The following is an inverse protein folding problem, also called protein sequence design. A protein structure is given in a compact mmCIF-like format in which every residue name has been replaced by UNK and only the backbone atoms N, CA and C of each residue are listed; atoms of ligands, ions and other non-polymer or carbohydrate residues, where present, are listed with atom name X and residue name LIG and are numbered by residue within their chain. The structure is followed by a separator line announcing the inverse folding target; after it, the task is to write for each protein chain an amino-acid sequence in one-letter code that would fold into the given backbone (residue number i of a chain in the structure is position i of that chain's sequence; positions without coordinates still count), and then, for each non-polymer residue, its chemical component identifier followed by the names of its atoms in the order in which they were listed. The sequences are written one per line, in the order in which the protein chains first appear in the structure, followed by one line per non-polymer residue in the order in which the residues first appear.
data_IF_066797481070
#
_entry.id   IF_066797481070
#
_cell.length_a   1.000
_cell.length_b   1.000
_cell.length_c   1.000
_cell.angle_alpha   90.00
_cell.angle_beta   90.00
_cell.angle_gamma   90.00
#
_symmetry.space_group_name_H-M   'P 1'
#
loop_
_entity.id
_entity.type
_entity.pdbx_description
1 polymer ?
#
# COMPACT_ATOMS: atom_id res chain seq x y z
N UNK A 1 -7.10 -30.90 -6.47
CA UNK A 1 -6.34 -29.30 -6.65
C UNK A 1 -7.13 -28.61 -7.05
N UNK A 2 -7.93 -28.38 -7.90
CA UNK A 2 -8.97 -27.53 -8.78
C UNK A 2 -9.50 -26.54 -7.83
N UNK A 3 -10.48 -27.43 -6.79
CA UNK A 3 -11.67 -26.89 -5.84
C UNK A 3 -10.66 -26.30 -5.14
N UNK A 4 -9.17 -26.20 -4.10
CA UNK A 4 -8.74 -25.38 -4.09
C UNK A 4 -8.18 -23.99 -4.72
N UNK A 5 -7.69 -24.02 -6.08
CA UNK A 5 -7.79 -22.58 -6.48
C UNK A 5 -8.58 -22.69 -7.41
N UNK A 6 -9.58 -22.96 -7.55
CA UNK A 6 -11.07 -22.14 -7.59
C UNK A 6 -11.47 -21.53 -6.08
N UNK A 7 -11.14 -21.71 -4.88
CA UNK A 7 -11.18 -21.34 -3.67
C UNK A 7 -10.59 -19.98 -3.56
N UNK A 8 -9.28 -20.09 -3.79
CA UNK A 8 -8.49 -18.69 -4.02
C UNK A 8 -8.74 -17.98 -4.77
N UNK A 9 -9.06 -18.30 -5.76
CA UNK A 9 -9.72 -17.45 -6.84
C UNK A 9 -10.91 -16.70 -6.53
N UNK A 10 -11.61 -17.15 -6.34
CA UNK A 10 -12.57 -16.52 -4.95
C UNK A 10 -12.78 -15.72 -4.12
N UNK A 11 -11.71 -15.90 -3.17
CA UNK A 11 -11.54 -15.42 -2.38
C UNK A 11 -10.53 -14.06 -2.10
N UNK A 12 -9.95 -14.28 -3.26
CA UNK A 12 -9.03 -13.09 -4.34
C UNK A 12 -9.86 -12.22 -4.94
N UNK A 13 -10.91 -12.07 -4.96
CA UNK A 13 -12.05 -11.06 -5.81
C UNK A 13 -11.89 -9.62 -4.85
N UNK A 14 -11.86 -8.59 -5.12
CA UNK A 14 -11.43 -7.52 -4.23
C UNK A 14 -12.21 -7.27 -3.02
N UNK A 15 -13.62 -7.39 -3.04
CA UNK A 15 -14.33 -7.45 -2.01
C UNK A 15 -14.29 -8.62 -0.92
N UNK A 16 -13.77 -9.50 -1.09
CA UNK A 16 -13.62 -10.52 0.28
C UNK A 16 -12.19 -10.33 -0.09
N UNK A 17 -11.19 -10.15 -0.75
CA UNK A 17 -9.62 -9.93 -0.32
C UNK A 17 -9.61 -8.58 0.60
N UNK A 18 -10.56 -7.55 0.47
CA UNK A 18 -10.41 -6.29 1.17
C UNK A 18 -11.47 -6.71 2.75
N UNK A 19 -12.46 -7.53 2.71
CA UNK A 19 -12.66 -7.98 3.63
C UNK A 19 -12.05 -8.66 5.03
N UNK A 20 -11.39 -9.58 4.04
CA UNK A 20 -10.25 -10.15 4.87
C UNK A 20 -9.03 -9.98 5.28
N UNK A 21 -8.07 -8.74 4.19
CA UNK A 21 -7.15 -7.74 4.86
C UNK A 21 -8.18 -7.39 6.23
N UNK A 22 -8.95 -6.84 5.98
CA UNK A 22 -10.12 -5.93 7.31
C UNK A 22 -9.68 -6.94 8.72
N UNK A 23 -9.96 -7.92 8.54
CA UNK A 23 -9.70 -8.97 9.37
C UNK A 23 -8.26 -9.43 9.75
N UNK A 24 -7.28 -9.28 8.68
CA UNK A 24 -5.73 -9.75 8.89
C UNK A 24 -5.72 -8.09 9.61
N UNK A 25 -6.10 -6.81 9.20
CA UNK A 25 -5.52 -5.67 10.13
C UNK A 25 -5.53 -5.33 11.40
N UNK A 26 -7.42 -6.33 11.99
CA UNK A 26 -7.67 -6.32 13.29
C UNK A 26 -6.71 -7.69 14.25
N UNK A 27 -6.54 -8.57 13.17
CA UNK A 27 -4.83 -9.39 13.43
C UNK A 27 -4.10 -9.16 14.14
N UNK A 28 -3.43 -8.11 13.02
CA UNK A 28 -2.57 -7.52 13.47
C UNK A 28 -2.15 -6.72 14.58
N UNK A 29 -3.01 -5.90 14.75
CA UNK A 29 -3.23 -4.90 15.88
C UNK A 29 -3.58 -5.69 17.48
N UNK A 30 -3.83 -6.95 17.25
CA UNK A 30 -4.79 -7.55 18.69
C UNK A 30 -3.52 -8.95 18.96
N UNK A 31 -3.33 -9.54 18.23
CA UNK A 31 -1.94 -10.61 18.07
C UNK A 31 -0.53 -10.32 18.46
N UNK A 32 -0.33 -10.61 19.48
CA UNK A 32 1.17 -10.09 20.38
C UNK A 32 2.17 -11.26 19.17
N UNK A 33 1.66 -12.58 19.29
CA UNK A 33 2.18 -13.30 18.64
C UNK A 33 2.62 -13.63 17.49
N UNK A 34 1.99 -13.09 16.33
CA UNK A 34 2.67 -12.35 15.00
C UNK A 34 4.11 -11.73 15.28
N UNK A 35 4.36 -10.93 16.10
CA UNK A 35 5.43 -9.74 16.42
C UNK A 35 6.44 -10.41 17.18
N UNK A 36 6.87 -12.06 17.01
CA UNK A 36 7.99 -12.55 17.79
C UNK A 36 8.22 -13.30 16.76
N UNK A 37 9.92 -13.84 17.18
CA UNK A 37 10.30 -14.33 16.09
C UNK A 37 9.75 -15.37 15.74
N UNK A 38 9.30 -16.63 16.57
CA UNK A 38 8.30 -17.38 16.45
C UNK A 38 7.61 -17.34 15.06
N UNK A 39 6.70 -15.92 15.35
CA UNK A 39 5.59 -15.34 14.29
C UNK A 39 6.15 -15.41 13.10
N UNK A 40 7.16 -14.81 12.93
CA UNK A 40 7.55 -14.12 11.78
C UNK A 40 8.39 -15.09 11.27
N UNK A 41 8.86 -16.25 11.47
CA UNK A 41 9.15 -17.57 10.86
C UNK A 41 8.20 -18.00 10.60
N UNK A 42 7.24 -18.21 10.93
CA UNK A 42 5.92 -19.22 10.53
C UNK A 42 5.38 -18.51 9.34
N UNK A 43 4.95 -16.63 9.69
CA UNK A 43 4.88 -16.02 8.15
C UNK A 43 5.49 -16.36 7.35
N UNK A 44 6.73 -15.92 7.34
CA UNK A 44 7.64 -15.77 6.33
C UNK A 44 7.36 -17.57 5.47
N UNK A 45 7.83 -18.62 6.47
CA UNK A 45 7.81 -19.94 5.75
C UNK A 45 6.21 -19.92 4.70
N UNK A 46 5.33 -19.69 5.83
CA UNK A 46 3.91 -19.88 5.04
C UNK A 46 3.80 -19.33 3.61
N UNK A 47 4.37 -17.60 3.75
CA UNK A 47 4.15 -17.17 2.32
C UNK A 47 5.50 -17.50 1.43
N UNK A 48 6.66 -18.43 1.75
CA UNK A 48 7.46 -18.89 1.23
C UNK A 48 6.87 -20.50 0.45
N UNK A 49 6.08 -21.32 1.19
CA UNK A 49 5.67 -22.07 0.74
C UNK A 49 4.46 -21.92 -0.33
N UNK A 50 3.71 -20.90 0.06
CA UNK A 50 2.31 -20.87 -0.62
C UNK A 50 3.38 -20.08 -1.79
N UNK A 51 3.93 -19.46 -2.66
CA UNK A 51 4.85 -19.09 -3.32
C UNK A 51 5.42 -20.19 -4.10
N UNK A 52 6.01 -21.00 -3.63
CA UNK A 52 6.57 -22.29 -4.21
C UNK A 52 5.88 -23.59 -4.80
N UNK A 53 4.54 -23.11 -4.23
CA UNK A 53 3.61 -24.34 -4.55
C UNK A 53 2.81 -23.90 -5.60
N UNK A 54 2.37 -22.42 -5.42
CA UNK A 54 1.71 -21.39 -6.96
C UNK A 54 2.83 -21.69 -8.04
N UNK A 55 3.84 -21.65 -7.87
CA UNK A 55 4.56 -21.57 -9.05
C UNK A 55 4.65 -23.20 -10.02
N UNK A 56 3.80 -23.88 -8.95
CA UNK A 56 4.01 -25.18 -9.93
C UNK A 56 2.55 -24.92 -11.21
N UNK A 57 2.10 -23.95 -10.92
CA UNK A 57 1.00 -24.04 -11.65
C UNK A 57 1.33 -22.98 -12.86
N UNK A 58 0.96 -23.08 -14.28
CA UNK A 58 1.09 -22.37 -15.28
C UNK A 58 0.60 -21.20 -15.62
N UNK A 59 -0.47 -20.60 -14.77
CA UNK A 59 -1.56 -19.35 -15.21
C UNK A 59 -0.39 -18.29 -14.20
N UNK A 60 -0.38 -18.76 -12.74
CA UNK A 60 0.40 -17.95 -11.73
C UNK A 60 1.71 -18.03 -12.35
N UNK A 61 2.39 -19.23 -12.65
CA UNK A 61 4.13 -19.18 -13.21
C UNK A 61 4.16 -17.75 -14.35
N UNK A 62 2.98 -17.82 -15.24
CA UNK A 62 3.36 -17.35 -16.33
C UNK A 62 3.03 -15.41 -15.70
N UNK A 63 2.53 -15.07 -14.91
CA UNK A 63 2.17 -13.59 -14.56
C UNK A 63 3.40 -13.34 -13.30
N UNK A 64 3.79 -13.95 -12.55
CA UNK A 64 4.84 -13.78 -11.22
C UNK A 64 5.93 -13.68 -11.89
N UNK A 65 6.75 -15.10 -12.61
CA UNK A 65 7.77 -14.92 -13.24
C UNK A 65 7.77 -13.62 -14.42
N UNK A 66 7.34 -13.03 -14.67
CA UNK A 66 7.37 -12.22 -15.86
C UNK A 66 8.27 -11.14 -15.48
N UNK A 67 9.51 -10.73 -16.06
CA UNK A 67 10.59 -10.15 -15.67
C UNK A 67 9.97 -8.43 -14.71
N UNK A 68 9.18 -8.11 -14.81
CA UNK A 68 8.75 -6.56 -14.42
C UNK A 68 7.98 -6.82 -13.33
N UNK A 69 7.87 -8.19 -13.30
CA UNK A 69 7.00 -8.82 -12.38
C UNK A 69 7.62 -9.25 -10.65
N UNK A 70 8.83 -10.03 -11.41
CA UNK A 70 9.83 -10.27 -9.81
C UNK A 70 10.24 -9.76 -9.03
N UNK A 71 11.01 -8.11 -9.43
CA UNK A 71 11.00 -6.92 -8.25
C UNK A 71 9.84 -6.85 -7.72
N UNK A 72 8.56 -7.02 -8.49
CA UNK A 72 7.58 -6.83 -7.20
C UNK A 72 7.27 -7.90 -6.48
N UNK A 73 7.25 -8.42 -6.31
CA UNK A 73 7.49 -10.13 -5.82
C UNK A 73 8.21 -10.01 -4.63
N UNK A 74 9.57 -9.50 -4.71
CA UNK A 74 10.73 -9.59 -4.07
C UNK A 74 10.12 -8.27 -2.86
N UNK A 75 9.97 -7.08 -3.35
CA UNK A 75 9.50 -6.03 -2.72
C UNK A 75 8.24 -6.53 -1.81
N UNK A 76 6.85 -7.46 -1.81
CA UNK A 76 6.12 -7.83 -1.14
C UNK A 76 6.74 -9.03 0.18
N UNK A 77 7.82 -9.66 -0.23
CA UNK A 77 8.71 -10.22 1.11
C UNK A 77 9.12 -9.10 2.01
N UNK A 78 9.75 -8.42 0.89
CA UNK A 78 10.63 -7.18 2.07
C UNK A 78 9.97 -6.45 2.86
N UNK A 79 8.88 -5.89 2.04
CA UNK A 79 7.52 -4.88 2.75
C UNK A 79 7.35 -5.86 4.21
N UNK A 80 6.71 -6.66 4.27
CA UNK A 80 6.34 -7.59 4.96
C UNK A 80 7.34 -8.21 5.93
N UNK A 81 8.91 -8.50 5.82
CA UNK A 81 10.03 -8.09 6.82
C UNK A 81 10.40 -7.44 7.81
N UNK A 82 9.91 -6.06 6.32
CA UNK A 82 10.17 -4.78 7.12
C UNK A 82 9.28 -4.31 8.48
N UNK A 83 8.04 -4.64 8.50
CA UNK A 83 6.89 -4.33 8.92
C UNK A 83 6.88 -5.17 9.97
N UNK A 84 6.82 -6.80 9.60
CA UNK A 84 7.49 -7.36 10.99
C UNK A 84 8.91 -7.32 11.93
N UNK A 85 9.45 -6.56 11.47
CA UNK A 85 11.03 -5.93 12.24
C UNK A 85 10.71 -5.11 13.19
N UNK A 86 10.20 -3.81 12.39
CA UNK A 86 9.37 -2.77 13.63
C UNK A 86 8.40 -3.29 14.29
N UNK A 87 7.73 -4.03 13.95
CA UNK A 87 6.67 -4.25 15.41
C UNK A 87 7.03 -5.08 16.22
N UNK A 88 7.59 -5.97 16.12
CA UNK A 88 8.77 -7.27 16.65
C UNK A 88 9.72 -5.62 17.82
N UNK A 89 10.25 -4.73 17.03
CA UNK A 89 10.98 -3.92 17.83
C UNK A 89 10.03 -2.94 18.85
N UNK A 90 8.68 -2.50 17.98
CA UNK A 90 7.58 -1.83 19.17
C UNK A 90 7.44 -2.35 20.15
N UNK A 91 7.12 -3.83 20.02
CA UNK A 91 6.82 -4.48 21.28
C UNK A 91 7.62 -5.07 21.88
N UNK A 92 8.80 -5.33 21.68
CA UNK A 92 10.02 -5.34 22.61
C UNK A 92 10.53 -4.03 23.44
N UNK A 93 10.19 -3.02 23.29
CA UNK A 93 10.31 -2.11 23.47
C UNK A 93 9.61 -1.53 24.83
N UNK A 94 8.17 -2.33 24.30
CA UNK A 94 7.13 -1.91 25.22
C UNK A 94 7.20 -2.83 26.34
N UNK A 95 8.05 -3.94 26.38
CA UNK A 95 8.36 -4.79 27.62
C UNK A 95 9.60 -4.28 27.90
N UNK A 96 10.43 -3.70 27.79
CA UNK A 96 11.66 -2.98 27.93
C UNK A 96 11.08 -1.84 29.17
N UNK A 97 9.97 -0.98 28.51
CA UNK A 97 9.69 0.45 29.29
C UNK A 97 8.51 -0.12 30.54
N UNK A 98 7.91 -1.67 30.05
CA UNK A 98 6.78 -2.15 31.39
C UNK A 98 7.81 -2.75 32.59
N UNK A 99 8.94 -2.89 32.35
CA UNK A 99 10.20 -3.64 33.65
C UNK A 99 11.02 -2.01 33.77
N UNK A 100 10.62 -0.86 33.55
CA UNK A 100 11.79 0.21 33.88
C UNK A 100 13.24 0.27 33.00
N UNK A 101 13.04 -0.72 32.19
CA UNK A 101 14.64 -0.96 31.41
C UNK A 101 14.55 -0.08 30.54
N UNK A 102 15.89 0.56 30.14
CA UNK A 102 16.12 1.83 29.04
C UNK A 102 15.79 0.66 27.69
N UNK A 103 15.04 1.41 26.40
CA UNK A 103 15.04 1.05 25.35
C UNK A 103 16.12 0.94 24.77
N UNK A 104 16.20 0.22 23.79
CA UNK A 104 17.26 -0.05 22.87
C UNK A 104 17.91 0.80 22.08
N UNK A 105 16.78 1.54 21.69
CA UNK A 105 17.61 3.02 20.93
C UNK A 105 17.80 4.04 22.10
N UNK A 106 17.38 4.01 23.18
CA UNK A 106 17.98 5.23 24.49
C UNK A 106 19.16 4.57 25.04
N UNK A 107 19.55 3.46 24.71
CA UNK A 107 21.00 2.83 24.71
C UNK A 107 22.53 3.07 23.79
N UNK A 108 22.09 2.91 22.42
CA UNK A 108 22.72 3.30 21.19
C UNK A 108 22.95 4.25 20.95
N UNK A 109 22.86 5.85 22.10
CA UNK A 109 22.46 6.84 21.68
C UNK A 109 24.12 8.22 21.71
N UNK A 110 24.95 7.33 21.74
CA UNK A 110 26.48 7.69 21.39
C UNK A 110 27.05 7.18 20.26
N UNK A 111 26.39 6.58 19.43
CA UNK A 111 27.05 6.25 17.96
C UNK A 111 27.14 7.41 16.89
N UNK A 112 27.57 8.48 17.69
CA UNK A 112 28.27 9.68 16.53
C UNK A 112 29.33 9.48 15.46
N UNK A 113 28.90 8.67 14.42
CA UNK A 113 29.92 8.72 13.17
C UNK A 113 30.30 10.37 12.50
N UNK A 114 31.51 10.56 12.09
CA UNK A 114 31.72 11.74 11.01
C UNK A 114 30.71 11.73 9.87
N UNK A 115 30.12 12.50 9.32
CA UNK A 115 29.68 12.53 8.10
C UNK A 115 30.68 12.30 7.16
N UNK A 116 31.72 13.38 7.18
CA UNK A 116 32.87 12.99 6.37
C UNK A 116 34.30 12.44 7.64
N UNK A 117 35.10 11.82 6.93
CA UNK A 117 35.01 10.48 6.02
C UNK A 117 34.24 9.18 6.32
N UNK A 118 33.48 8.99 7.37
CA UNK A 118 32.66 7.70 7.81
C UNK A 118 31.52 7.56 7.27
N UNK A 119 30.43 8.16 7.23
CA UNK A 119 29.29 7.95 6.16
C UNK A 119 29.46 8.08 4.95
N UNK A 120 30.12 8.99 4.55
CA UNK A 120 30.55 9.18 2.59
C UNK A 120 31.04 8.04 2.63
N UNK A 121 32.30 7.41 3.27
CA UNK A 121 32.43 6.16 2.51
C UNK A 121 31.66 4.87 2.17
N UNK A 122 31.00 4.61 3.50
CA UNK A 122 30.18 3.66 3.74
C UNK A 122 29.20 3.47 2.75
N UNK A 123 28.46 4.73 2.39
CA UNK A 123 27.62 5.43 1.44
C UNK A 123 28.04 4.96 -0.04
N UNK A 124 29.11 5.35 -0.53
CA UNK A 124 30.33 5.12 -2.03
C UNK A 124 30.63 3.72 -2.04
N UNK A 125 30.75 2.61 -0.80
CA UNK A 125 30.90 1.26 -1.10
C UNK A 125 29.47 0.57 -1.17
N UNK A 126 28.49 0.91 -0.87
CA UNK A 126 27.37 0.28 -1.00
C UNK A 126 26.33 1.00 -2.22
N UNK A 127 26.65 2.10 -2.81
CA UNK A 127 26.48 2.66 -4.09
C UNK A 127 27.14 1.96 -5.04
N UNK A 128 28.36 1.62 -5.00
CA UNK A 128 29.29 0.76 -5.42
C UNK A 128 28.73 -0.93 -5.50
N UNK A 129 28.87 -1.43 -4.58
CA UNK A 129 27.98 -2.91 -4.45
C UNK A 129 26.77 -2.90 -5.38
N UNK A 130 25.68 -1.92 -5.33
CA UNK A 130 24.52 -1.63 -5.62
C UNK A 130 24.52 -1.63 -7.01
N UNK A 131 25.45 -0.77 -7.42
CA UNK A 131 25.36 -0.58 -9.04
C UNK A 131 26.36 -1.92 -9.83
N UNK A 132 26.74 -2.71 -8.79
CA UNK A 132 27.45 -3.81 -9.35
C UNK A 132 26.25 -5.10 -9.42
N UNK A 133 25.16 -4.74 -8.44
CA UNK A 133 24.10 -5.99 -8.16
C UNK A 133 23.75 -5.81 -9.35
N UNK A 134 22.43 -4.20 -9.63
CA UNK A 134 21.85 -3.97 -10.55
C UNK A 134 22.36 -4.12 -11.96
N UNK A 135 23.45 -3.92 -12.39
CA UNK A 135 24.12 -4.29 -13.55
C UNK A 135 24.11 -5.63 -14.12
N UNK A 136 24.23 -6.66 -12.67
CA UNK A 136 24.02 -7.76 -12.88
C UNK A 136 23.25 -8.61 -13.22
N UNK A 137 22.18 -7.68 -12.61
CA UNK A 137 20.62 -7.72 -12.28
C UNK A 137 20.00 -7.83 -14.26
N UNK A 138 20.27 -6.07 -14.20
CA UNK A 138 19.69 -5.88 -15.46
C UNK A 138 20.22 -6.89 -17.11
N UNK A 139 21.77 -7.38 -16.78
CA UNK A 139 21.46 -8.71 -18.10
C UNK A 139 21.42 -9.68 -17.52
N UNK A 140 20.73 -10.04 -16.74
CA UNK A 140 20.23 -11.76 -16.37
C UNK A 140 19.08 -11.60 -16.37
N UNK A 141 18.50 -10.44 -16.12
CA UNK A 141 16.61 -10.42 -16.30
C UNK A 141 16.33 -9.59 -17.08
N UNK A 142 16.23 -9.84 -18.27
CA UNK A 142 16.03 -9.10 -19.02
C UNK A 142 14.40 -8.36 -19.03
N UNK A 143 14.01 -6.80 -19.07
CA UNK A 143 12.95 -6.62 -19.34
C UNK A 143 12.08 -6.68 -20.72
N UNK A 144 10.84 -6.79 -20.40
CA UNK A 144 9.96 -7.53 -21.64
C UNK A 144 9.74 -5.90 -22.22
N UNK A 145 10.69 -6.28 -23.56
CA UNK A 145 10.27 -5.16 -24.48
C UNK A 145 8.57 -5.42 -25.43
N UNK A 146 8.21 -4.72 -25.51
CA UNK A 146 6.27 -3.80 -25.97
C UNK A 146 6.54 -3.88 -27.46
N UNK A 147 5.61 -4.44 -28.17
CA UNK A 147 5.87 -3.99 -29.89
C UNK A 147 5.94 -2.44 -29.89
N UNK A 148 6.84 -2.46 -31.35
CA UNK A 148 7.11 -1.10 -31.83
C UNK A 148 5.80 -0.04 -31.33
N UNK A 149 5.75 1.07 -31.23
CA UNK A 149 4.51 1.74 -31.03
C UNK A 149 3.59 2.23 -32.18
N UNK A 150 2.49 1.86 -31.44
CA UNK A 150 1.36 2.06 -32.95
C UNK A 150 0.32 2.69 -32.26
N UNK A 151 0.21 4.38 -33.35
CA UNK A 151 -0.52 5.05 -32.80
C UNK A 151 -2.40 4.84 -32.51
N UNK A 152 -2.49 4.04 -33.36
CA UNK A 152 -3.80 3.39 -33.61
C UNK A 152 -4.38 1.82 -32.20
N UNK A 153 -2.92 1.04 -31.90
CA UNK A 153 -2.99 0.36 -30.81
C UNK A 153 -2.58 0.63 -29.56
N UNK A 154 -3.27 0.50 -28.63
CA UNK A 154 -3.02 0.58 -26.86
C UNK A 154 -2.76 -0.64 -26.21
N UNK A 155 -1.66 -0.78 -25.16
CA UNK A 155 -1.44 -2.27 -24.76
C UNK A 155 -2.78 -2.63 -24.18
N UNK A 156 -3.63 -3.75 -23.79
CA UNK A 156 -4.35 -4.28 -23.13
C UNK A 156 -3.67 -5.41 -22.43
N UNK A 157 -3.71 -5.29 -21.09
CA UNK A 157 -3.80 -3.81 -20.39
C UNK A 157 -3.44 -2.86 -20.66
N UNK A 158 -3.27 -1.88 -20.50
CA UNK A 158 -2.13 -0.75 -20.12
C UNK A 158 -2.31 -0.46 -18.84
N UNK A 159 -0.84 -0.43 -18.12
CA UNK A 159 -0.69 -0.68 -16.87
C UNK A 159 0.24 0.36 -16.60
N UNK A 160 0.00 1.20 -15.42
CA UNK A 160 0.93 2.60 -15.16
C UNK A 160 2.18 1.57 -14.42
N UNK A 161 3.25 2.01 -14.45
CA UNK A 161 4.28 1.66 -13.44
C UNK A 161 3.56 1.09 -12.04
N UNK A 162 4.48 0.47 -11.52
CA UNK A 162 4.07 -0.39 -10.24
C UNK A 162 3.52 0.29 -9.16
N UNK A 163 4.64 1.32 -9.11
CA UNK A 163 4.37 2.19 -8.09
C UNK A 163 3.30 3.43 -8.21
N UNK A 164 2.88 3.28 -9.19
CA UNK A 164 1.19 4.15 -9.62
C UNK A 164 0.21 3.35 -9.84
N UNK A 165 0.05 1.68 -9.84
CA UNK A 165 -0.58 1.06 -9.95
C UNK A 165 -2.03 0.91 -9.06
N UNK A 166 -1.35 1.34 -7.64
CA UNK A 166 -2.35 1.67 -6.27
C UNK A 166 -3.57 2.80 -7.06
N UNK A 167 -2.71 3.60 -7.31
CA UNK A 167 -4.03 4.78 -8.36
C UNK A 167 -4.87 4.26 -9.01
N UNK A 168 -4.46 3.66 -10.18
CA UNK A 168 -5.08 3.02 -10.93
C UNK A 168 -5.68 2.11 -10.88
N UNK A 169 -5.76 1.30 -9.81
CA UNK A 169 -6.46 0.21 -8.78
C UNK A 169 -7.77 1.37 -8.38
N UNK A 170 -7.54 2.47 -7.85
CA UNK A 170 -8.35 3.12 -7.22
C UNK A 170 -9.47 3.12 -7.81
N UNK A 171 -8.85 4.04 -8.88
CA UNK A 171 -10.04 4.45 -10.16
C UNK A 171 -11.17 3.18 -10.37
N UNK A 172 -11.19 2.08 -9.83
CA UNK A 172 -12.35 0.93 -10.17
C UNK A 172 -12.98 0.86 -9.43
N UNK A 173 -12.78 1.94 -8.12
CA UNK A 173 -13.66 1.64 -6.74
C UNK A 173 -14.19 3.44 -6.51
N UNK A 174 -13.40 4.65 -7.08
CA UNK A 174 -13.96 5.63 -6.96
C UNK A 174 -14.34 6.79 -8.26
N UNK A 175 -14.32 7.34 -8.06
CA UNK A 175 -14.63 8.58 -8.98
C UNK A 175 -13.12 8.77 -9.25
N UNK A 176 -13.14 9.57 -10.35
CA UNK A 176 -11.64 10.46 -10.37
C UNK A 176 -11.69 11.76 -9.50
N UNK A 177 -12.58 12.10 -8.79
CA UNK A 177 -11.85 13.21 -7.35
C UNK A 177 -11.34 12.66 -6.57
N UNK A 178 -12.21 12.01 -6.27
CA UNK A 178 -11.48 10.41 -4.97
C UNK A 178 -10.27 9.93 -5.13
N UNK A 179 -10.35 9.05 -6.24
CA UNK A 179 -8.94 8.74 -6.22
C UNK A 179 -7.98 9.36 -6.87
N UNK A 180 -8.21 10.50 -7.82
CA UNK A 180 -6.91 11.28 -8.24
C UNK A 180 -6.86 12.89 -7.10
N UNK A 181 -7.26 13.15 -6.35
CA UNK A 181 -7.40 14.55 -5.61
C UNK A 181 -7.37 14.23 -4.50
N UNK A 182 -8.53 13.73 -4.00
CA UNK A 182 -9.03 13.83 -2.22
C UNK A 182 -7.31 12.73 -1.60
N UNK A 183 -7.31 11.42 -2.31
CA UNK A 183 -6.68 10.44 -1.33
C UNK A 183 -5.40 10.88 -1.70
N UNK A 184 -5.08 11.12 -2.72
CA UNK A 184 -3.38 11.68 -2.93
C UNK A 184 -3.25 13.03 -2.06
N UNK A 185 -4.09 13.98 -2.25
CA UNK A 185 -4.23 15.56 -1.44
C UNK A 185 -3.58 15.04 0.05
N UNK A 186 -4.91 13.92 0.70
CA UNK A 186 -4.69 13.35 2.04
C UNK A 186 -3.25 12.89 2.44
N UNK A 187 -2.55 12.04 1.61
CA UNK A 187 -1.07 11.61 2.10
C UNK A 187 -0.16 12.21 2.43
N UNK A 188 -0.45 13.59 1.09
CA UNK A 188 0.85 14.54 0.57
C UNK A 188 0.26 15.33 2.21
N UNK A 189 -0.83 16.14 2.38
CA UNK A 189 -0.94 17.20 3.30
C UNK A 189 -0.86 16.19 4.63
N UNK A 190 -1.03 14.87 4.66
CA UNK A 190 -0.83 13.75 6.10
C UNK A 190 0.81 13.74 6.13
N UNK A 191 1.22 13.53 5.23
CA UNK A 191 2.84 13.71 5.79
C UNK A 191 3.96 14.77 5.54
N UNK A 192 3.10 15.73 5.10
CA UNK A 192 3.61 17.79 5.09
C UNK A 192 3.50 17.73 6.75
N UNK A 193 2.32 17.39 7.42
CA UNK A 193 1.50 17.68 8.59
C UNK A 193 2.59 17.23 9.32
N UNK A 194 3.59 15.49 9.58
CA UNK A 194 3.73 14.83 10.67
C UNK A 194 4.75 15.86 11.69
N UNK A 195 5.90 16.20 11.53
CA UNK A 195 6.79 16.97 11.94
C UNK A 195 6.24 18.41 12.96
N UNK A 196 4.88 19.00 12.41
CA UNK A 196 3.74 19.49 13.40
C UNK A 196 3.41 19.16 13.99
N UNK A 197 2.60 18.07 14.34
CA UNK A 197 1.70 17.38 14.99
C UNK A 197 2.24 15.88 15.69
N UNK A 198 3.34 15.75 15.41
CA UNK A 198 3.88 14.67 15.93
C UNK A 198 4.03 15.05 17.50
N UNK A 199 3.94 14.04 18.38
CA UNK A 199 4.08 14.57 19.90
C UNK A 199 5.04 13.67 20.82
N UNK A 200 5.66 13.05 19.89
CA UNK A 200 7.18 12.14 20.43
C UNK A 200 7.77 12.97 21.10
N UNK A 201 7.99 13.10 22.53
CA UNK A 201 9.29 13.46 23.41
C UNK A 201 10.19 13.15 22.95
N UNK A 202 10.67 11.76 22.54
CA UNK A 202 11.50 11.27 22.65
C UNK A 202 12.75 11.07 21.83
N UNK A 203 11.87 11.61 20.43
CA UNK A 203 12.57 11.71 19.26
C UNK A 203 13.31 10.41 18.57
N UNK A 204 14.30 10.69 17.38
CA UNK A 204 15.63 9.95 16.83
C UNK A 204 14.66 8.10 17.23
N UNK A 205 14.09 8.07 16.61
CA UNK A 205 13.29 6.31 15.97
C UNK A 205 13.13 5.55 17.41
N UNK A 206 12.98 6.27 18.28
CA UNK A 206 12.14 5.54 19.76
C UNK A 206 10.52 5.18 19.00
N UNK A 207 10.11 4.13 18.91
CA UNK A 207 9.74 3.44 19.05
C UNK A 207 8.56 2.37 19.39
N UNK A 208 7.47 2.46 20.11
CA UNK A 208 6.70 1.41 21.19
C UNK A 208 5.20 1.09 20.11
N UNK A 209 4.32 0.19 20.82
CA UNK A 209 3.39 -0.15 20.43
C UNK A 209 2.38 0.61 21.11
N UNK A 210 2.56 0.74 22.18
CA UNK A 210 1.41 1.23 23.54
C UNK A 210 1.30 2.36 23.35
N UNK A 211 2.49 3.64 22.85
CA UNK A 211 2.63 4.86 23.30
C UNK A 211 1.86 5.21 21.79
N UNK A 212 2.37 4.07 20.55
CA UNK A 212 2.10 4.91 19.29
C UNK A 212 1.63 3.94 18.57
N UNK A 213 0.05 3.52 18.97
CA UNK A 213 -1.02 2.41 18.35
C UNK A 213 -1.94 3.09 17.50
N UNK A 214 -2.10 4.49 17.50
CA UNK A 214 -2.91 5.25 16.70
C UNK A 214 -2.03 5.70 14.91
N UNK A 215 -0.75 6.15 15.35
CA UNK A 215 -0.10 5.96 14.44
C UNK A 215 0.56 4.97 13.28
N UNK A 216 0.86 3.40 14.04
CA UNK A 216 0.80 2.04 13.65
C UNK A 216 0.11 2.01 13.08
N UNK A 217 -1.63 2.25 13.59
CA UNK A 217 -2.90 1.97 12.80
C UNK A 217 -3.24 2.72 11.58
N UNK A 218 -2.51 3.93 11.58
CA UNK A 218 -2.85 4.71 10.31
C UNK A 218 -1.86 4.30 9.06
N UNK A 219 -0.78 3.79 9.56
CA UNK A 219 0.33 3.64 8.80
C UNK A 219 -0.06 1.99 8.31
N UNK A 220 -0.38 1.09 8.90
CA UNK A 220 -0.49 -0.03 8.57
C UNK A 220 -1.94 -0.26 8.05
N UNK A 221 -2.69 0.59 8.03
CA UNK A 221 -4.63 0.51 7.35
C UNK A 221 -3.79 1.49 6.45
N UNK A 222 -3.33 2.59 6.37
CA UNK A 222 -3.07 3.22 4.59
C UNK A 222 -2.20 2.77 3.72
N UNK A 223 -1.08 2.27 4.12
CA UNK A 223 -0.15 2.06 3.43
C UNK A 223 0.20 0.35 3.36
N UNK A 224 -0.08 -0.27 4.00
CA UNK A 224 0.11 -1.74 3.95
C UNK A 224 -1.47 -2.19 3.63
N UNK A 225 -2.57 -2.24 4.13
CA UNK A 225 -3.62 -2.35 3.96
C UNK A 225 -3.96 -2.01 2.08
N UNK A 226 -4.31 -0.82 2.67
CA UNK A 226 -4.86 -0.21 0.90
C UNK A 226 -4.09 0.30 -0.10
N UNK A 227 -2.87 0.68 -0.17
CA UNK A 227 -1.83 1.07 -1.13
C UNK A 227 -1.42 -0.22 -1.61
N UNK A 228 -0.28 -0.67 -0.55
CA UNK A 228 -0.25 -2.29 -1.07
C UNK A 228 -0.98 -3.10 -1.52
N UNK A 229 -1.81 -3.53 -1.41
CA UNK A 229 -2.60 -4.50 -1.74
C UNK A 229 -3.36 -3.83 -3.42
N UNK A 230 -3.88 -2.41 -2.89
CA UNK A 230 -3.97 -2.08 -4.40
C UNK A 230 -2.86 -2.14 -5.76
N UNK A 231 -1.75 -2.53 -5.34
CA UNK A 231 -0.80 -2.61 -6.05
C UNK A 231 -0.71 -4.18 -6.58
N UNK A 232 -1.04 -4.89 -5.85
CA UNK A 232 -0.38 -6.35 -5.49
C UNK A 232 -1.77 -6.70 -6.49
N UNK A 233 -2.95 -6.46 -6.36
CA UNK A 233 -4.39 -6.30 -7.30
C UNK A 233 -4.19 -5.98 -9.00
N UNK A 234 -3.62 -4.47 -9.01
CA UNK A 234 -3.52 -4.00 -9.99
C UNK A 234 -2.10 -4.56 -10.90
N UNK A 235 -1.31 -5.17 -10.17
CA UNK A 235 -0.25 -6.17 -10.81
C UNK A 235 -0.31 -7.34 -11.34
N UNK A 236 -1.65 -8.25 -10.15
CA UNK A 236 -0.84 -9.62 -10.58
C UNK A 236 -2.13 -10.17 -10.65
N UNK A 237 -3.54 -9.70 -10.17
CA UNK A 237 -4.82 -9.74 -10.62
C UNK A 237 -5.52 -8.96 -11.84
N UNK A 238 -5.18 -7.60 -12.45
CA UNK A 238 -5.80 -7.48 -13.50
C UNK A 238 -5.08 -7.70 -14.85
N UNK A 239 -5.31 -8.17 -15.88
CA UNK A 239 -5.31 -8.98 -16.74
C UNK A 239 -5.84 -7.89 -18.10
N UNK A 240 -5.79 -8.65 -19.21
CA UNK A 240 -6.85 -8.01 -20.77
C UNK A 240 -8.27 -7.13 -19.85
N UNK A 241 -8.37 -5.93 -20.49
CA UNK A 241 -9.77 -5.15 -20.91
C UNK A 241 -9.84 -4.60 -19.13
N UNK A 242 -8.68 -4.87 -18.39
CA UNK A 242 -8.66 -4.62 -17.38
C UNK A 242 -9.85 -5.28 -15.98
N UNK A 243 -9.76 -6.56 -16.42
CA UNK A 243 -10.98 -7.59 -15.77
C UNK A 243 -9.97 -7.98 -14.57
N UNK A 244 -10.63 -8.30 -13.61
CA UNK A 244 -10.29 -9.24 -12.86
C UNK A 244 -10.16 -10.39 -13.28
N UNK A 245 -8.89 -11.53 -12.72
CA UNK A 245 -8.45 -12.77 -12.95
C UNK A 245 -7.74 -13.14 -11.18
N UNK A 246 -8.56 -14.85 -11.36
CA UNK A 246 -7.85 -14.69 -9.97
C UNK A 246 -6.47 -15.29 -9.68
N UNK A 247 -5.40 -16.23 -9.13
CA UNK A 247 -4.04 -16.06 -8.99
C UNK A 247 -3.92 -17.09 -10.17
N UNK A 248 -4.99 -18.04 -10.08
CA UNK A 248 -4.79 -19.23 -11.25
C UNK A 248 -6.00 -19.55 -12.03
N UNK A 249 -5.79 -18.19 -12.89
CA UNK A 249 -6.86 -18.20 -13.94
C UNK A 249 -6.29 -17.74 -15.25
N UNK A 250 -6.62 -18.52 -16.00
CA UNK A 250 -5.75 -18.02 -17.45
C UNK A 250 -6.55 -16.71 -17.91
N UNK A 251 -5.26 -15.83 -18.59
CA UNK A 251 -5.93 -14.27 -18.62
C UNK A 251 -6.36 -14.32 -20.19
N UNK A 252 -8.03 -14.30 -20.26
CA UNK A 252 -8.41 -14.42 -22.15
C UNK A 252 -8.64 -13.52 -22.17
N UNK A 253 -8.06 -12.53 -23.46
CA UNK A 253 -7.93 -11.51 -23.32
C UNK A 253 -9.43 -11.30 -24.86
N UNK A 254 -10.44 -12.09 -24.54
CA UNK A 254 -11.94 -11.63 -24.75
C UNK A 254 -12.88 -11.74 -23.54
N UNK A 255 -12.73 -11.75 -22.45
CA UNK A 255 -12.96 -11.82 -21.12
C UNK A 255 -13.50 -10.51 -21.25
N UNK A 256 -14.50 -10.06 -21.42
CA UNK A 256 -15.46 -8.36 -20.95
C UNK A 256 -16.10 -8.19 -19.94
N UNK A 257 -15.96 -8.03 -18.80
CA UNK A 257 -16.75 -7.31 -17.85
C UNK A 257 -17.13 -5.82 -17.43
N UNK A 258 -18.48 -5.71 -17.59
CA UNK A 258 -18.58 -3.81 -17.58
C UNK A 258 -18.04 -3.80 -16.36
N UNK A 259 -16.73 -2.87 -16.32
CA UNK A 259 -16.68 -1.80 -15.06
C UNK A 259 -17.47 -0.68 -15.55
N UNK A 260 -18.29 -0.64 -14.60
CA UNK A 260 -19.31 0.41 -14.35
C UNK A 260 -18.77 1.65 -13.10
N UNK A 261 -18.02 2.31 -14.07
CA UNK A 261 -17.01 3.47 -13.28
C UNK A 261 -18.33 4.89 -13.27
N UNK A 262 -19.14 4.96 -12.09
CA UNK A 262 -19.57 6.03 -12.18
C UNK A 262 -19.59 7.37 -11.42
N UNK A 263 -18.99 8.49 -12.18
CA UNK A 263 -18.21 9.41 -12.16
C UNK A 263 -19.14 10.11 -10.61
N UNK A 264 -19.27 10.99 -9.47
CA UNK A 264 -19.43 11.25 -8.35
C UNK A 264 -20.82 12.68 -8.73
N UNK A 265 -20.35 12.87 -10.21
CA UNK A 265 -21.00 14.06 -11.00
C UNK A 265 -22.25 13.31 -11.36
N UNK A 266 -22.27 12.30 -12.11
CA UNK A 266 -23.08 11.62 -12.63
C UNK A 266 -23.95 11.40 -11.92
N UNK A 267 -23.87 10.75 -10.67
CA UNK A 267 -24.32 10.00 -10.14
C UNK A 267 -24.94 10.85 -8.90
N UNK A 268 -24.37 12.23 -8.80
CA UNK A 268 -25.35 13.59 -8.35
C UNK A 268 -26.24 13.87 -9.16
N UNK A 269 -26.12 14.60 -10.26
CA UNK A 269 -26.70 15.06 -11.40
C UNK A 269 -27.94 14.15 -11.84
N UNK A 270 -27.21 12.92 -12.45
CA UNK A 270 -28.33 12.06 -13.41
C UNK A 270 -29.07 11.24 -12.38
N UNK A 271 -28.05 10.59 -12.23
CA UNK A 271 -28.97 9.54 -10.96
C UNK A 271 -29.79 9.73 -9.90
N UNK A 272 -29.43 10.93 -8.78
CA UNK A 272 -30.08 11.20 -8.05
C UNK A 272 -30.82 12.44 -8.42
N UNK A 273 -30.87 13.43 -9.04
CA UNK A 273 -31.36 14.63 -9.73
C UNK A 273 -32.36 14.00 -10.91
N UNK A 274 -31.99 13.47 -11.99
CA UNK A 274 -32.99 13.48 -12.92
C UNK A 274 -32.46 14.26 -13.75
N UNK A 275 -31.35 14.99 -13.80
CA UNK A 275 -31.10 16.00 -14.47
C UNK A 275 -29.96 15.45 -16.04
N UNK A 276 -29.66 16.58 -16.37
CA UNK A 276 -28.05 15.87 -17.63
C UNK A 276 -27.24 16.78 -16.94
N UNK A 277 -26.05 16.32 -17.00
CA UNK A 277 -24.75 17.10 -16.78
C UNK A 277 -24.88 18.47 -17.44
N UNK A 278 -24.44 18.88 -16.25
CA UNK A 278 -24.07 20.95 -16.22
C UNK A 278 -23.46 20.51 -17.88
N UNK A 279 -23.43 21.82 -18.44
CA UNK A 279 -22.46 22.05 -19.46
C UNK A 279 -21.33 23.08 -18.60
N UNK A 280 -21.66 23.76 -17.70
CA UNK A 280 -20.83 23.86 -16.92
C UNK A 280 -19.34 23.58 -16.29
N UNK A 281 -18.10 23.64 -16.57
CA UNK A 281 -17.77 22.12 -15.63
C UNK A 281 -17.09 22.37 -14.13
N UNK A 282 -17.56 23.81 -13.72
CA UNK A 282 -17.31 23.96 -11.95
C UNK A 282 -18.87 23.37 -11.69
N UNK A 283 -19.85 23.90 -12.26
CA UNK A 283 -21.17 23.37 -11.66
C UNK A 283 -21.04 21.41 -12.14
N UNK A 284 -20.88 21.13 -13.07
CA UNK A 284 -20.79 19.68 -12.69
C UNK A 284 -20.22 18.92 -11.67
N UNK A 285 -18.80 18.98 -11.36
CA UNK A 285 -17.50 19.54 -10.56
C UNK A 285 -17.84 19.15 -9.25
N UNK A 286 -18.94 20.21 -9.13
CA UNK A 286 -19.53 20.75 -7.58
C UNK A 286 -19.09 19.70 -6.35
N UNK A 287 -20.14 18.66 -6.93
CA UNK A 287 -19.94 17.52 -5.78
C UNK A 287 -18.97 16.96 -5.32
N UNK A 288 -18.09 17.09 -6.06
CA UNK A 288 -16.68 16.19 -5.61
C UNK A 288 -15.85 17.72 -5.13
N UNK A 289 -16.34 19.04 -5.73
CA UNK A 289 -15.40 19.88 -4.87
C UNK A 289 -15.85 20.22 -3.34
N UNK A 290 -16.99 19.88 -3.13
CA UNK A 290 -17.85 19.86 -1.79
C UNK A 290 -17.23 18.62 -1.05
N UNK A 291 -17.22 17.84 -1.53
CA UNK A 291 -16.78 16.55 -1.13
C UNK A 291 -15.03 16.39 -0.04
N UNK A 292 -14.01 17.30 -1.58
CA UNK A 292 -13.12 17.61 -1.05
C UNK A 292 -12.93 18.19 0.32
N UNK A 293 -14.15 19.62 -0.10
CA UNK A 293 -13.77 20.69 1.05
C UNK A 293 -14.18 20.01 2.50
N UNK A 294 -15.49 19.34 2.55
CA UNK A 294 -15.84 18.69 3.90
C UNK A 294 -14.69 17.65 4.66
N UNK A 295 -14.00 16.94 3.74
CA UNK A 295 -12.79 15.77 4.06
C UNK A 295 -11.95 16.98 4.97
N UNK A 296 -11.40 18.12 3.95
CA UNK A 296 -9.97 18.48 4.54
C UNK A 296 -10.68 19.75 5.32
N UNK A 297 -11.73 19.89 5.37
CA UNK A 297 -12.15 21.68 6.57
C UNK A 297 -13.03 20.87 7.25
N UNK A 298 -14.16 20.62 7.06
CA UNK A 298 -15.35 20.27 7.90
C UNK A 298 -14.98 19.12 8.78
N UNK A 299 -14.43 17.93 8.21
CA UNK A 299 -14.24 16.54 8.78
C UNK A 299 -13.54 16.60 10.11
N UNK A 300 -12.13 16.94 9.72
CA UNK A 300 -11.64 17.80 11.10
C UNK A 300 -12.02 18.51 11.28
N UNK A 301 -12.63 19.88 11.55
CA UNK A 301 -12.73 20.54 12.54
C UNK A 301 -13.89 20.03 13.45
N UNK A 302 -14.80 18.73 12.93
CA UNK A 302 -15.93 18.91 13.44
C UNK A 302 -15.27 17.25 14.60
N UNK A 303 -14.30 16.55 14.03
CA UNK A 303 -13.61 15.74 15.10
C UNK A 303 -12.76 16.62 16.12
N UNK A 304 -11.62 17.50 15.92
CA UNK A 304 -11.24 18.42 16.42
C UNK A 304 -12.56 19.18 18.02
N UNK A 305 -13.67 19.62 17.65
CA UNK A 305 -15.24 19.74 18.75
C UNK A 305 -15.42 18.22 19.40
N UNK A 306 -15.29 17.33 18.80
CA UNK A 306 -16.26 15.92 18.98
C UNK A 306 -15.34 15.13 20.03
N UNK A 307 -13.82 15.32 20.12
CA UNK A 307 -13.27 14.56 20.26
C UNK A 307 -11.62 14.60 21.04
N UNK A 308 -11.69 14.47 22.37
CA UNK A 308 -10.47 15.00 23.48
C UNK A 308 -8.99 14.72 22.67
N UNK A 309 -9.01 13.56 22.28
CA UNK A 309 -7.86 13.29 21.29
C UNK A 309 -7.59 14.23 20.01
N UNK A 310 -8.76 14.36 19.82
CA UNK A 310 -8.56 15.29 18.04
C UNK A 310 -8.24 16.68 18.86
N UNK A 311 -8.33 17.07 19.77
CA UNK A 311 -8.63 18.49 20.63
C UNK A 311 -7.06 18.72 20.28
N UNK A 312 -6.43 18.11 21.46
CA UNK A 312 -5.26 18.17 22.01
C UNK A 312 -4.22 18.43 20.94
N UNK A 313 -4.76 17.36 19.55
CA UNK A 313 -3.91 17.93 18.11
C UNK A 313 -4.20 19.54 17.44
N UNK A 314 -5.33 19.39 17.43
CA UNK A 314 -5.66 21.14 16.77
C UNK A 314 -5.27 22.38 18.00
N UNK A 315 -4.84 21.81 19.32
CA UNK A 315 -4.45 23.01 20.05
C UNK A 315 -3.07 22.78 19.88
N UNK A 316 -2.64 21.86 19.58
CA UNK A 316 -0.79 22.00 19.13
C UNK A 316 -0.45 22.66 17.80
N UNK A 317 -1.64 22.29 17.03
CA UNK A 317 -1.18 23.13 15.41
C UNK A 317 -1.54 24.94 15.71
#
# INVERSE_FOLDING_TARGET
MDFLKDAINAISYPWWSFTLSLGLFGLMLWSRSLWTKRGGLIALAVGVVFLLLSMLDEDFFAVVAKPDNVPIVMMVFLVGFFVWFAMYKAHRNDDLTARGDPTFESTEVEDRIFTWPDLVFSEFIFMVVLTVALTVWSIVLKAPLEEPANPSIAPNPSKAPWYFLGLQEMLVYYDPWMAGVVLPSLIILGLMAIPYIDTNPKGNGYFTFRERRVEIALFLFGWLLLWTQMIVIGTFLRGPNWNFFGPYEFWDVNKVEPLVNVDLSEYFWVRMLGTGLPGNWFIRELPGILLVGFYLVVLPVLLAKKTRWFRRFYEKM
#
